data_IF_354200120307
#
_entry.id   IF_354200120307
#
_cell.length_a   1.000
_cell.length_b   1.000
_cell.length_c   1.000
_cell.angle_alpha   90.00
_cell.angle_beta   90.00
_cell.angle_gamma   90.00
#
_symmetry.space_group_name_H-M   'P 1'
#
loop_
_entity.id
_entity.type
_entity.pdbx_description
1 polymer ?
#
# COMPACT_ATOMS: atom_id res chain seq x y z
N UNK A 1 -26.72 -4.38 16.01
CA UNK A 1 -25.92 -4.01 14.94
C UNK A 1 -25.15 -4.46 14.23
N UNK A 2 -24.92 -4.71 12.60
CA UNK A 2 -23.83 -5.34 12.61
C UNK A 2 -22.87 -4.65 11.69
N UNK A 3 -21.81 -5.20 11.89
CA UNK A 3 -20.38 -4.29 11.62
C UNK A 3 -20.33 -3.62 10.24
N UNK A 4 -20.68 -2.10 10.45
CA UNK A 4 -20.79 -1.48 9.41
C UNK A 4 -19.59 -1.85 8.50
N UNK A 5 -19.29 -1.93 7.42
CA UNK A 5 -18.40 -2.29 6.45
C UNK A 5 -17.60 -0.72 5.95
N UNK A 6 -16.77 -0.62 6.18
CA UNK A 6 -15.48 0.84 6.42
C UNK A 6 -14.60 1.24 4.75
N UNK A 7 -14.56 1.83 3.72
CA UNK A 7 -13.78 1.37 2.55
C UNK A 7 -12.90 3.01 2.56
N UNK A 8 -11.68 3.13 2.02
CA UNK A 8 -11.23 3.78 1.54
C UNK A 8 -11.52 4.00 0.06
N UNK A 9 -11.95 5.33 -0.20
CA UNK A 9 -12.48 5.94 -1.92
C UNK A 9 -11.27 6.68 -2.21
N UNK A 10 -10.48 7.19 -1.45
CA UNK A 10 -10.36 8.70 -1.99
C UNK A 10 -8.57 8.51 -1.58
N UNK A 11 -7.50 8.83 -1.98
CA UNK A 11 -5.92 9.08 -1.15
C UNK A 11 -5.24 10.05 -2.35
N UNK A 12 -4.48 10.63 -1.37
CA UNK A 12 -3.32 11.54 -1.99
C UNK A 12 -2.44 11.72 -1.11
N UNK A 13 -1.19 11.76 -1.67
CA UNK A 13 0.17 12.63 -0.89
C UNK A 13 0.83 13.57 -1.47
N UNK A 14 1.98 14.60 -0.82
CA UNK A 14 2.63 15.40 -1.47
C UNK A 14 4.07 14.38 -1.48
N UNK A 15 4.40 14.95 -2.40
CA UNK A 15 6.01 14.54 -2.52
C UNK A 15 6.68 14.23 -1.13
N UNK A 16 7.37 13.66 -0.65
CA UNK A 16 8.08 13.71 0.86
C UNK A 16 9.30 14.36 0.89
N UNK A 17 9.94 15.34 0.78
CA UNK A 17 10.87 16.51 0.60
C UNK A 17 11.59 16.44 1.88
N UNK A 18 13.44 16.83 1.88
CA UNK A 18 13.88 17.50 2.53
C UNK A 18 13.78 18.60 3.31
N UNK A 19 13.29 18.71 4.53
CA UNK A 19 12.57 19.76 5.50
C UNK A 19 13.58 21.29 4.60
N UNK A 20 12.97 22.21 4.29
CA UNK A 20 13.43 23.74 4.08
C UNK A 20 14.17 23.34 2.19
N UNK A 21 13.53 22.14 1.24
CA UNK A 21 13.44 22.66 0.32
C UNK A 21 12.89 23.00 -0.69
N UNK A 22 11.38 22.89 -0.15
CA UNK A 22 10.62 23.89 -0.78
C UNK A 22 10.14 24.99 -0.07
N UNK A 23 9.74 26.07 -0.69
CA UNK A 23 9.03 27.29 0.20
C UNK A 23 7.56 26.85 -0.09
N UNK A 24 6.97 26.44 1.21
CA UNK A 24 5.63 26.14 1.73
C UNK A 24 5.61 26.13 3.24
N UNK A 25 3.81 26.17 3.34
CA UNK A 25 3.62 25.83 4.88
C UNK A 25 3.03 24.60 4.92
N UNK A 26 2.66 24.11 6.51
CA UNK A 26 2.08 22.98 6.49
C UNK A 26 0.17 23.32 5.88
N UNK A 27 -0.15 24.23 5.90
CA UNK A 27 -1.97 24.27 5.25
C UNK A 27 -1.43 24.26 3.86
N UNK A 28 -0.23 24.45 2.67
CA UNK A 28 -0.19 24.09 1.53
C UNK A 28 0.25 22.71 1.39
N UNK A 29 0.82 22.07 2.32
CA UNK A 29 1.02 20.66 2.06
C UNK A 29 -0.44 19.84 2.03
N UNK A 30 -1.18 20.37 3.38
CA UNK A 30 -2.55 19.45 3.49
C UNK A 30 -3.21 20.21 2.42
N UNK A 31 -3.25 21.21 1.88
CA UNK A 31 -4.18 21.32 0.51
C UNK A 31 -4.15 20.59 -0.76
N UNK A 32 -2.99 20.41 -0.76
CA UNK A 32 -2.19 19.45 -2.19
C UNK A 32 -2.51 18.25 -1.43
N UNK A 33 -2.18 17.66 -0.46
CA UNK A 33 -2.73 15.89 -0.30
C UNK A 33 -4.04 16.17 -0.40
N UNK A 34 -5.02 16.83 0.39
CA UNK A 34 -6.01 16.47 0.64
C UNK A 34 -7.08 16.92 -0.45
N UNK A 35 -6.40 17.86 -1.58
CA UNK A 35 -6.93 17.73 -3.04
C UNK A 35 -7.02 16.79 -3.73
N UNK A 36 -5.67 16.02 -3.97
CA UNK A 36 -5.29 14.81 -4.56
C UNK A 36 -6.40 13.87 -4.12
N UNK A 37 -6.80 13.66 -2.99
CA UNK A 37 -7.67 12.23 -2.59
C UNK A 37 -9.30 13.04 -2.63
N UNK A 38 -9.24 13.98 -2.54
CA UNK A 38 -10.52 14.49 -2.76
C UNK A 38 -11.12 14.13 -4.55
N UNK A 39 -10.01 15.07 -5.69
CA UNK A 39 -10.41 14.14 -6.83
C UNK A 39 -9.90 13.18 -7.44
N UNK A 40 -9.28 12.20 -6.16
CA UNK A 40 -9.20 10.25 -6.74
C UNK A 40 -10.26 10.18 -6.59
N UNK A 41 -11.55 10.57 -5.43
CA UNK A 41 -12.41 9.93 -5.87
C UNK A 41 -14.10 11.01 -6.16
N UNK A 42 -13.51 12.25 -7.22
CA UNK A 42 -14.41 13.03 -7.24
C UNK A 42 -15.12 13.50 -6.83
N UNK A 43 -14.69 13.46 -5.49
CA UNK A 43 -15.64 14.47 -3.92
C UNK A 43 -15.25 15.65 -3.86
N UNK A 44 -16.10 16.71 -3.33
CA UNK A 44 -15.36 18.26 -3.06
C UNK A 44 -15.88 17.90 -0.64
N UNK A 45 -14.42 18.72 -0.25
CA UNK A 45 -14.54 19.29 0.52
C UNK A 45 -16.12 19.31 1.45
N UNK A 46 -16.89 19.80 0.77
CA UNK A 46 -18.38 19.91 1.04
C UNK A 46 -19.21 18.48 1.51
N UNK A 47 -18.68 17.21 0.94
CA UNK A 47 -19.19 15.53 0.96
C UNK A 47 -18.64 15.23 2.35
N UNK A 48 -17.24 15.75 2.75
CA UNK A 48 -16.75 15.47 3.93
C UNK A 48 -17.77 15.88 5.78
N UNK A 49 -18.10 15.11 6.29
CA UNK A 49 -18.29 15.33 7.58
C UNK A 49 -18.17 15.27 8.61
N UNK A 50 -16.47 14.91 8.72
CA UNK A 50 -15.72 14.65 10.20
C UNK A 50 -14.24 14.67 9.35
N UNK A 51 -13.50 15.47 10.32
CA UNK A 51 -11.98 15.13 10.09
C UNK A 51 -11.39 14.89 11.08
N UNK A 52 -9.98 14.00 11.28
CA UNK A 52 -9.13 13.71 11.91
C UNK A 52 -7.64 14.25 11.13
N UNK A 53 -6.74 14.99 11.66
CA UNK A 53 -5.20 15.80 11.34
C UNK A 53 -4.66 15.47 12.51
N UNK A 54 -3.67 14.78 11.90
CA UNK A 54 -2.27 14.05 12.29
C UNK A 54 -1.01 15.02 12.52
N UNK A 55 -0.50 15.09 13.62
CA UNK A 55 0.88 16.07 13.09
C UNK A 55 1.74 15.97 14.67
N UNK A 56 2.61 15.98 14.98
CA UNK A 56 3.86 16.49 16.11
C UNK A 56 4.34 17.66 16.18
N UNK A 57 4.83 18.49 15.61
CA UNK A 57 4.74 19.65 15.45
C UNK A 57 3.89 20.92 14.74
N UNK A 58 3.67 21.33 15.91
CA UNK A 58 2.37 22.23 15.87
C UNK A 58 1.75 22.91 17.12
N UNK A 59 1.24 24.18 16.84
CA UNK A 59 0.51 24.73 18.13
C UNK A 59 -0.73 23.88 18.17
N UNK A 60 -1.29 24.68 18.91
CA UNK A 60 -3.19 23.42 18.72
C UNK A 60 -3.93 24.30 17.79
N UNK A 61 -4.86 23.45 17.38
CA UNK A 61 -5.38 23.31 16.05
C UNK A 61 -4.66 23.78 15.35
N UNK A 62 -3.72 23.54 14.65
CA UNK A 62 -3.04 23.32 13.24
C UNK A 62 -3.96 22.30 12.08
N UNK A 63 -4.36 21.56 12.84
CA UNK A 63 -5.18 20.72 11.48
C UNK A 63 -6.76 21.60 11.33
N UNK A 64 -7.40 22.05 12.15
CA UNK A 64 -8.01 23.46 11.43
C UNK A 64 -7.75 24.28 10.58
N UNK A 65 -6.41 25.00 10.95
CA UNK A 65 -6.01 25.99 10.23
C UNK A 65 -5.43 25.36 8.46
N UNK A 66 -5.37 24.15 8.72
CA UNK A 66 -4.62 23.41 7.50
C UNK A 66 -5.74 23.57 6.54
N UNK A 67 -6.91 22.56 6.96
CA UNK A 67 -8.17 22.89 6.44
C UNK A 67 -9.10 23.82 6.05
N UNK A 68 -8.76 24.73 6.81
CA UNK A 68 -9.45 25.99 6.38
C UNK A 68 -9.22 26.29 5.07
N UNK A 69 -7.99 26.34 4.25
CA UNK A 69 -7.72 26.70 2.62
C UNK A 69 -8.44 26.27 1.86
N UNK A 70 -9.41 24.82 2.52
CA UNK A 70 -10.08 23.69 1.28
C UNK A 70 -11.36 24.38 1.83
N UNK A 71 -12.12 24.66 2.91
CA UNK A 71 -13.22 25.30 2.97
C UNK A 71 -13.69 25.63 4.71
N UNK A 72 -14.60 26.15 5.15
CA UNK A 72 -15.24 26.26 6.36
C UNK A 72 -16.30 25.91 6.30
N UNK A 73 -16.65 24.60 6.54
CA UNK A 73 -18.36 23.71 6.26
C UNK A 73 -18.47 23.23 7.59
N UNK A 74 -17.51 23.77 8.57
CA UNK A 74 -18.24 23.88 10.33
C UNK A 74 -18.18 22.24 11.00
N UNK A 75 -17.66 21.54 10.07
CA UNK A 75 -17.36 19.98 10.10
C UNK A 75 -16.70 19.75 11.70
N UNK A 76 -16.79 18.35 12.32
CA UNK A 76 -15.84 18.31 13.76
C UNK A 76 -14.37 18.32 13.15
N UNK A 77 -13.46 18.78 13.80
CA UNK A 77 -11.82 18.53 13.30
C UNK A 77 -11.16 18.41 14.46
N UNK A 78 -10.59 16.99 14.47
CA UNK A 78 -9.88 16.23 15.41
C UNK A 78 -8.06 16.25 15.46
N UNK A 79 -7.61 16.96 16.31
CA UNK A 79 -6.02 16.72 16.05
C UNK A 79 -5.83 15.93 17.05
N UNK A 80 -4.76 14.88 16.40
CA UNK A 80 -4.69 13.31 17.03
C UNK A 80 -3.23 13.38 16.71
N UNK A 81 -2.41 13.11 17.72
CA UNK A 81 -0.65 12.92 17.93
C UNK A 81 -0.99 11.16 18.48
N UNK A 82 0.17 10.82 18.47
CA UNK A 82 0.50 9.26 19.34
C UNK A 82 1.96 8.92 18.70
N UNK A 83 2.76 9.84 18.27
CA UNK A 83 4.29 10.35 17.90
C UNK A 83 4.22 9.96 16.72
N UNK A 84 5.33 8.72 16.01
CA UNK A 84 5.25 8.31 14.81
C UNK A 84 3.78 7.52 14.16
N UNK A 85 2.75 6.81 15.04
CA UNK A 85 1.93 6.35 14.78
C UNK A 85 0.49 7.36 14.64
N UNK A 86 0.77 8.40 14.62
CA UNK A 86 -0.10 9.12 14.51
C UNK A 86 -1.15 9.02 13.60
N UNK A 87 -0.66 9.44 12.18
CA UNK A 87 -1.44 8.99 10.72
C UNK A 87 -2.56 8.24 11.14
N UNK A 88 -1.83 6.94 11.20
CA UNK A 88 -2.18 5.53 11.44
C UNK A 88 -3.70 5.61 12.61
N UNK A 89 -3.43 6.47 13.44
CA UNK A 89 -4.30 6.35 14.55
C UNK A 89 -5.47 7.45 14.47
N UNK A 90 -5.43 8.26 13.29
CA UNK A 90 -6.68 9.24 12.59
C UNK A 90 -6.84 8.29 12.00
N UNK A 91 -6.60 7.55 11.12
CA UNK A 91 -6.87 6.64 10.22
C UNK A 91 -8.51 5.24 11.21
N UNK A 92 -7.45 5.05 12.42
CA UNK A 92 -8.80 4.40 12.75
C UNK A 92 -9.53 5.05 13.86
N UNK A 93 -9.20 6.25 14.24
CA UNK A 93 -10.66 7.11 14.55
C UNK A 93 -11.78 7.26 13.61
N UNK A 94 -11.22 7.51 12.22
CA UNK A 94 -11.99 7.59 11.09
C UNK A 94 -12.76 6.38 10.93
N UNK A 95 -12.15 5.30 11.07
CA UNK A 95 -12.82 4.00 11.03
C UNK A 95 -13.63 4.19 12.51
N UNK A 96 -13.33 4.22 13.18
CA UNK A 96 -14.52 4.44 15.05
C UNK A 96 -15.66 5.43 14.14
N UNK A 97 -15.68 6.60 13.83
CA UNK A 97 -16.74 7.37 13.39
C UNK A 97 -17.30 6.92 12.49
N UNK A 98 -17.31 5.96 11.28
CA UNK A 98 -18.00 5.10 10.73
C UNK A 98 -18.91 4.08 11.02
N UNK A 99 -18.13 3.44 11.94
CA UNK A 99 -18.85 2.31 12.73
C UNK A 99 -19.77 2.72 13.85
N UNK A 100 -19.43 3.70 14.61
CA UNK A 100 -20.58 3.92 15.33
C UNK A 100 -21.44 5.03 14.61
N UNK A 101 -21.70 4.84 13.80
CA UNK A 101 -22.21 5.60 12.79
C UNK A 101 -22.64 7.21 12.97
N UNK A 102 -21.83 7.66 13.71
CA UNK A 102 -21.41 9.26 13.70
C UNK A 102 -21.16 10.12 12.69
N UNK A 103 -20.62 9.54 11.46
CA UNK A 103 -20.62 9.98 9.77
C UNK A 103 -20.12 8.94 9.03
N UNK A 104 -20.82 9.04 7.40
CA UNK A 104 -20.87 8.31 6.46
C UNK A 104 -19.13 8.67 5.24
N UNK A 105 -18.94 9.83 5.42
CA UNK A 105 -17.83 9.97 4.87
C UNK A 105 -16.70 10.71 5.54
N UNK A 106 -15.65 10.71 6.06
CA UNK A 106 -14.84 10.95 6.76
C UNK A 106 -13.41 11.02 6.04
N UNK A 107 -12.60 12.35 6.45
CA UNK A 107 -11.09 12.43 5.90
C UNK A 107 -10.36 12.52 7.65
N UNK A 108 -9.34 11.39 6.61
CA UNK A 108 -7.92 11.40 7.60
C UNK A 108 -6.91 11.89 7.10
N UNK A 109 -6.08 12.79 7.54
CA UNK A 109 -5.34 14.23 7.21
C UNK A 109 -4.20 13.42 7.90
N UNK A 110 -2.72 13.61 7.51
CA UNK A 110 -1.80 14.07 8.55
C UNK A 110 -0.37 14.21 7.35
N UNK A 111 0.20 15.38 7.95
CA UNK A 111 0.90 16.27 7.90
C UNK A 111 2.46 16.21 8.49
N UNK A 112 3.78 16.90 8.40
CA UNK A 112 4.57 17.45 9.21
C UNK A 112 5.63 18.25 7.91
N UNK A 113 5.87 19.52 9.32
CA UNK A 113 6.82 20.28 8.81
C UNK A 113 7.98 19.93 9.78
N UNK A 114 9.27 19.84 9.41
CA UNK A 114 10.28 19.13 10.13
C UNK A 114 11.36 20.44 10.19
N UNK A 115 12.18 20.22 10.90
CA UNK A 115 13.73 20.34 10.91
C UNK A 115 14.67 19.94 9.88
N UNK A 116 15.84 19.78 9.67
CA UNK A 116 16.77 18.93 9.10
C UNK A 116 17.52 18.58 10.39
N UNK A 117 18.15 17.47 10.66
CA UNK A 117 19.07 16.61 11.55
C UNK A 117 18.28 16.01 12.52
N UNK A 118 18.63 15.47 13.46
CA UNK A 118 17.88 14.12 14.05
C UNK A 118 16.47 14.79 14.83
N UNK A 119 15.40 14.53 15.25
CA UNK A 119 14.18 14.59 16.06
C UNK A 119 14.58 15.26 17.17
N UNK A 120 15.75 14.90 17.69
CA UNK A 120 16.61 15.77 18.96
C UNK A 120 16.46 17.19 19.28
N UNK A 121 16.88 17.76 17.95
CA UNK A 121 17.62 18.62 17.39
C UNK A 121 16.12 19.64 17.78
N UNK A 122 15.13 18.70 17.60
CA UNK A 122 13.31 19.69 17.61
C UNK A 122 12.78 19.45 18.50
N UNK A 123 13.22 18.58 19.21
CA UNK A 123 12.56 18.32 20.63
C UNK A 123 12.54 19.30 22.08
N UNK A 124 13.15 20.96 21.18
CA UNK A 124 12.94 21.77 22.51
C UNK A 124 11.75 21.69 23.16
N UNK A 125 11.26 21.00 24.02
CA UNK A 125 10.08 21.16 24.95
C UNK A 125 11.18 21.73 26.17
N UNK A 126 11.04 23.27 26.35
CA UNK A 126 11.22 23.47 27.57
C UNK A 126 9.85 23.93 28.45
N UNK A 127 9.70 22.46 28.99
CA UNK A 127 8.54 22.01 29.77
C UNK A 127 8.73 21.39 30.52
N UNK A 128 8.57 21.95 31.71
CA UNK A 128 8.76 21.18 33.01
C UNK A 128 8.18 20.07 33.43
N UNK A 129 7.46 19.32 32.25
CA UNK A 129 6.17 18.12 32.83
C UNK A 129 7.74 16.82 32.51
N UNK A 130 6.98 15.58 33.05
CA UNK A 130 7.83 14.32 32.74
C UNK A 130 7.90 13.90 31.19
N UNK A 131 9.12 13.44 31.18
CA UNK A 131 9.10 13.16 29.34
C UNK A 131 7.83 11.81 29.25
N UNK A 132 7.32 12.02 28.63
CA UNK A 132 6.91 10.73 27.72
C UNK A 132 7.28 9.06 27.84
N UNK A 133 8.75 9.30 27.20
CA UNK A 133 9.81 8.12 27.37
C UNK A 133 10.97 7.71 28.00
N UNK A 134 10.21 8.50 29.11
CA UNK A 134 11.13 8.37 30.42
C UNK A 134 11.70 6.90 30.82
N UNK A 135 10.81 6.49 30.79
CA UNK A 135 10.22 4.97 30.96
C UNK A 135 11.40 4.17 30.20
N UNK A 136 11.48 4.16 28.64
CA UNK A 136 11.71 3.94 27.45
C UNK A 136 13.20 4.23 28.08
N UNK A 137 13.76 5.52 28.02
CA UNK A 137 14.98 5.88 27.98
C UNK A 137 15.17 5.17 29.39
N UNK A 138 14.96 5.06 30.28
CA UNK A 138 15.65 3.85 31.68
C UNK A 138 15.60 2.23 31.37
N UNK A 139 14.63 1.81 30.40
CA UNK A 139 15.04 0.43 29.74
C UNK A 139 16.28 0.45 29.17
N UNK A 140 16.85 1.34 28.41
CA UNK A 140 18.28 1.34 27.57
C UNK A 140 19.21 1.99 28.58
N UNK A 141 19.43 2.42 29.58
CA UNK A 141 20.26 3.25 30.31
C UNK A 141 20.45 2.08 30.93
N UNK A 142 19.50 1.08 31.39
CA UNK A 142 19.87 -0.24 32.54
C UNK A 142 20.60 -1.45 31.50
N UNK A 143 19.79 -1.25 30.63
CA UNK A 143 20.47 -2.78 29.44
C UNK A 143 21.87 -2.64 28.79
N UNK A 144 21.66 -1.55 28.19
CA UNK A 144 23.16 -1.00 27.21
C UNK A 144 23.60 0.11 27.58
N UNK A 145 23.20 1.16 28.27
CA UNK A 145 23.64 2.46 28.77
C UNK A 145 23.23 3.25 27.54
N UNK A 146 23.42 4.85 28.27
CA UNK A 146 23.15 5.96 27.17
C UNK A 146 24.88 6.60 26.81
N UNK A 147 24.75 6.94 25.25
CA UNK A 147 25.40 7.36 24.56
C UNK A 147 25.47 8.44 23.84
N UNK A 148 25.97 9.73 23.18
CA UNK A 148 26.07 10.91 23.22
C UNK A 148 25.80 10.82 21.17
N UNK A 149 24.82 9.74 21.39
CA UNK A 149 24.22 9.11 19.81
C UNK A 149 22.52 10.11 19.91
N UNK A 150 21.57 10.21 18.70
CA UNK A 150 20.49 10.25 18.58
C UNK A 150 19.53 9.50 19.16
N UNK A 151 18.72 9.72 20.40
CA UNK A 151 17.77 8.77 21.58
C UNK A 151 17.33 7.80 20.75
N UNK A 152 16.36 8.04 19.60
CA UNK A 152 15.71 6.98 18.59
C UNK A 152 16.57 5.92 17.92
N UNK A 153 17.92 6.06 17.69
CA UNK A 153 18.96 5.58 16.99
C UNK A 153 19.31 4.60 18.13
N UNK A 154 19.13 5.38 19.20
CA UNK A 154 20.18 4.27 20.03
C UNK A 154 19.04 3.26 20.46
N UNK A 155 17.92 3.63 20.42
CA UNK A 155 16.73 2.39 20.74
C UNK A 155 16.36 1.42 19.77
N UNK A 156 16.23 1.50 18.81
CA UNK A 156 16.15 0.79 17.84
C UNK A 156 17.70 0.29 17.09
N UNK A 157 18.54 0.43 17.48
CA UNK A 157 20.30 0.31 17.31
C UNK A 157 20.51 -1.04 18.31
N UNK A 158 19.91 -0.57 19.73
CA UNK A 158 19.88 -1.85 20.90
C UNK A 158 19.04 -2.70 20.60
N UNK A 159 17.63 -2.41 20.06
CA UNK A 159 16.86 -3.82 19.66
C UNK A 159 17.59 -5.13 18.71
N UNK A 160 18.38 -4.30 17.70
CA UNK A 160 18.83 -4.92 16.74
C UNK A 160 20.42 -5.46 16.91
N UNK A 161 20.86 -4.85 18.11
CA UNK A 161 21.97 -5.61 18.99
C UNK A 161 21.57 -6.80 19.83
N UNK A 162 20.41 -6.43 20.58
CA UNK A 162 19.62 -7.89 21.11
C UNK A 162 19.93 -9.09 20.37
N UNK A 163 18.59 -8.67 19.16
CA UNK A 163 18.50 -9.39 18.26
C UNK A 163 19.77 -10.17 17.41
N UNK A 164 21.06 -9.71 17.43
CA UNK A 164 21.95 -10.06 17.30
C UNK A 164 22.54 -11.06 17.82
N UNK A 165 22.82 -10.81 19.52
CA UNK A 165 22.95 -10.98 20.66
C UNK A 165 21.88 -12.70 20.92
N UNK A 166 20.72 -12.37 20.88
CA UNK A 166 20.37 -13.61 21.27
C UNK A 166 20.13 -14.80 19.77
N UNK A 167 19.90 -14.17 18.54
CA UNK A 167 19.67 -15.13 17.24
C UNK A 167 20.78 -15.39 16.76
N UNK A 168 21.99 -14.69 16.71
CA UNK A 168 22.96 -14.72 15.91
C UNK A 168 22.56 -14.11 14.40
N UNK A 169 21.66 -13.40 14.59
CA UNK A 169 21.32 -12.35 13.05
C UNK A 169 22.72 -10.99 12.84
N UNK A 170 22.95 -11.20 11.63
CA UNK A 170 24.02 -10.73 11.04
C UNK A 170 23.90 -8.96 10.46
N UNK A 171 25.21 -8.18 11.35
CA UNK A 171 25.24 -6.78 10.48
C UNK A 171 24.44 -6.91 9.22
N UNK A 172 24.97 -7.22 8.36
CA UNK A 172 24.60 -7.62 6.66
C UNK A 172 22.74 -7.74 6.57
N UNK A 173 22.14 -7.81 7.51
CA UNK A 173 20.99 -8.17 6.96
C UNK A 173 20.06 -7.26 7.49
N UNK A 174 20.26 -6.04 8.80
CA UNK A 174 19.96 -4.96 8.16
C UNK A 174 20.42 -4.16 7.43
N UNK A 175 22.01 -3.97 6.73
CA UNK A 175 22.15 -3.44 5.34
C UNK A 175 21.33 -3.84 4.38
N UNK A 176 21.05 -5.13 4.40
CA UNK A 176 20.39 -5.63 2.83
C UNK A 176 18.61 -4.80 2.93
N UNK A 177 18.62 -4.91 4.17
CA UNK A 177 16.80 -3.96 4.52
C UNK A 177 17.13 -3.12 4.17
N UNK A 178 17.53 -2.23 4.27
CA UNK A 178 18.12 -0.83 3.91
C UNK A 178 18.22 -0.74 2.43
N UNK A 179 19.27 -1.44 1.48
CA UNK A 179 19.30 -1.47 0.26
C UNK A 179 18.28 -1.97 -0.18
N UNK A 180 17.43 -2.81 0.24
CA UNK A 180 15.84 -3.03 -0.67
C UNK A 180 15.00 -1.91 -0.56
N UNK A 181 15.43 -1.29 0.54
CA UNK A 181 14.26 0.00 0.81
C UNK A 181 14.63 0.85 -0.26
N UNK A 182 15.90 1.58 -0.20
CA UNK A 182 16.16 1.98 -1.30
C UNK A 182 16.31 1.88 -2.58
N UNK A 183 15.97 0.68 -3.23
CA UNK A 183 16.10 -0.04 -4.33
C UNK A 183 14.49 -0.03 -4.87
N UNK A 184 13.46 -0.45 -4.12
CA UNK A 184 12.50 0.10 -3.94
C UNK A 184 11.66 1.46 -4.02
N UNK A 185 12.12 2.49 -3.51
CA UNK A 185 12.31 3.77 -3.83
C UNK A 185 12.68 4.54 -5.42
N UNK A 186 13.46 3.89 -6.25
CA UNK A 186 13.59 4.55 -7.44
C UNK A 186 12.77 5.01 -8.11
N UNK A 187 11.63 4.20 -8.15
CA UNK A 187 10.39 4.63 -8.94
C UNK A 187 9.05 5.12 -7.85
N UNK A 188 9.72 5.40 -7.09
CA UNK A 188 8.77 6.55 -6.62
C UNK A 188 9.10 8.03 -6.89
N UNK A 189 8.14 8.20 -7.29
CA UNK A 189 8.17 9.81 -7.25
C UNK A 189 7.69 10.84 -5.85
N UNK A 190 7.33 10.10 -4.87
CA UNK A 190 7.01 10.82 -3.97
C UNK A 190 7.58 10.70 -2.97
N UNK A 191 8.76 10.06 -3.10
CA UNK A 191 10.07 9.46 -2.57
C UNK A 191 11.04 11.00 -1.98
N UNK A 192 11.38 10.78 -1.01
CA UNK A 192 12.74 11.71 -1.01
C UNK A 192 13.98 11.52 -1.45
N UNK A 193 14.45 10.31 -1.34
CA UNK A 193 15.46 9.56 -2.01
C UNK A 193 15.02 8.43 -3.34
N UNK A 194 15.46 8.54 -4.22
CA UNK A 194 15.01 8.01 -5.35
C UNK A 194 16.63 7.46 -6.05
N UNK A 195 17.46 7.83 -5.38
CA UNK A 195 18.85 6.88 -5.91
C UNK A 195 19.48 5.93 -5.12
N UNK A 196 19.71 4.61 -6.40
CA UNK A 196 20.35 3.57 -6.15
C UNK A 196 21.23 3.16 -5.38
N UNK A 197 21.37 2.65 -4.48
CA UNK A 197 22.88 2.12 -3.52
C UNK A 197 22.97 0.81 -3.81
N UNK A 198 24.63 0.86 -3.88
CA UNK A 198 25.05 -0.60 -3.61
C UNK A 198 25.05 -1.45 -1.68
N UNK A 199 24.83 -2.62 -2.39
CA UNK A 199 24.79 -2.96 -0.76
C UNK A 199 26.17 -2.54 0.00
N UNK A 200 27.45 -2.43 -0.68
CA UNK A 200 28.74 -1.72 -0.12
C UNK A 200 28.26 -0.68 0.28
N UNK A 201 27.93 0.31 -0.31
CA UNK A 201 27.44 1.48 -0.19
C UNK A 201 26.63 2.03 1.39
N UNK A 202 25.82 1.08 1.67
CA UNK A 202 24.64 0.87 2.65
C UNK A 202 25.59 0.50 4.02
N UNK A 203 26.54 -0.83 3.68
CA UNK A 203 27.70 -1.09 4.66
C UNK A 203 28.31 0.13 4.93
N UNK A 204 29.16 0.73 4.02
CA UNK A 204 30.19 1.72 4.48
C UNK A 204 29.89 3.39 4.73
N UNK A 205 28.09 3.10 4.76
CA UNK A 205 27.24 4.48 5.01
C UNK A 205 27.90 5.53 6.35
N UNK A 206 27.99 6.42 6.25
CA UNK A 206 28.23 7.15 7.67
C UNK A 206 28.28 6.53 9.14
N UNK A 207 28.81 6.05 9.96
CA UNK A 207 28.35 4.89 11.39
C UNK A 207 27.11 6.41 11.59
N UNK A 208 25.95 6.01 12.63
CA UNK A 208 25.42 6.88 13.52
C UNK A 208 25.37 6.09 14.86
N UNK A 209 25.00 4.86 15.08
CA UNK A 209 25.49 4.70 16.41
C UNK A 209 25.56 2.80 15.97
N UNK A 210 26.55 2.76 17.72
CA UNK A 210 27.03 0.84 17.18
C UNK A 210 27.44 0.36 15.91
N UNK A 211 26.55 -0.42 15.31
CA UNK A 211 26.53 -0.94 13.74
C UNK A 211 26.18 -0.43 12.79
N UNK A 212 24.90 0.75 13.26
CA UNK A 212 24.39 1.52 12.19
C UNK A 212 24.71 2.42 11.64
N UNK A 213 24.32 2.51 10.24
CA UNK A 213 24.78 3.53 8.85
C UNK A 213 23.41 4.40 8.75
N UNK A 214 24.21 5.37 7.87
CA UNK A 214 23.30 6.79 8.21
C UNK A 214 21.90 6.10 6.94
N UNK A 215 22.57 5.10 6.21
CA UNK A 215 21.61 4.85 5.04
C UNK A 215 20.30 3.93 5.36
N UNK A 216 20.67 3.15 6.90
CA UNK A 216 19.77 2.42 7.48
C UNK A 216 18.62 3.55 8.57
N UNK A 217 18.64 4.57 8.46
CA UNK A 217 18.11 5.66 9.04
C UNK A 217 16.95 6.03 8.13
N UNK A 218 15.82 6.32 8.85
CA UNK A 218 14.93 7.28 7.57
C UNK A 218 15.47 8.94 8.32
N UNK A 219 15.16 9.34 7.30
CA UNK A 219 15.31 11.07 6.98
C UNK A 219 14.30 11.61 7.54
N UNK A 220 14.34 12.77 8.25
CA UNK A 220 13.56 13.94 8.71
C UNK A 220 12.93 14.69 7.56
N UNK A 221 11.68 14.79 6.90
CA UNK A 221 10.78 15.15 5.81
C UNK A 221 9.91 15.96 6.28
N UNK A 222 9.55 16.71 5.20
CA UNK A 222 8.87 17.60 5.19
C UNK A 222 7.40 16.74 4.12
N UNK A 223 6.29 16.54 4.58
CA UNK A 223 4.75 16.01 3.35
C UNK A 223 3.84 16.03 3.74
N UNK A 224 2.81 15.62 3.11
CA UNK A 224 1.33 15.40 3.94
C UNK A 224 0.61 14.61 3.03
N UNK A 225 -0.10 13.59 3.71
CA UNK A 225 -1.46 12.37 2.85
C UNK A 225 -2.25 12.52 3.65
N UNK A 226 -3.57 12.14 3.05
CA UNK A 226 -4.85 12.43 2.86
C UNK A 226 -5.37 11.06 2.57
N UNK A 227 -6.63 10.52 3.10
CA UNK A 227 -7.66 9.48 2.88
C UNK A 227 -8.83 10.16 2.95
N UNK A 228 -9.95 9.86 2.10
CA UNK A 228 -11.57 9.60 2.02
C UNK A 228 -11.80 8.42 2.23
N UNK A 229 -12.41 8.09 3.65
CA UNK A 229 -12.89 7.06 3.63
C UNK A 229 -14.73 7.04 4.30
N UNK A 230 -15.01 6.22 3.51
CA UNK A 230 -16.69 5.90 4.12
C UNK A 230 -17.21 4.83 4.27
N UNK A 231 -18.54 4.83 4.80
CA UNK A 231 -19.50 3.72 5.02
C UNK A 231 -20.18 3.00 4.02
N UNK A 232 -20.28 2.02 3.88
CA UNK A 232 -21.43 1.07 2.81
C UNK A 232 -22.58 1.97 2.41
N UNK A 233 -22.88 2.49 3.34
CA UNK A 233 -24.21 3.32 3.46
C UNK A 233 -23.66 4.28 2.27
N UNK A 234 -22.59 5.19 2.19
CA UNK A 234 -22.11 6.39 1.54
C UNK A 234 -22.02 5.41 0.11
N UNK A 235 -21.44 4.44 0.46
CA UNK A 235 -20.96 3.76 -1.17
C UNK A 235 -22.14 3.36 -2.18
N UNK A 236 -23.67 3.45 -1.30
CA UNK A 236 -24.20 2.48 -2.03
C UNK A 236 -24.88 3.88 -2.56
N UNK A 237 -25.51 5.20 -2.28
CA UNK A 237 -25.28 6.10 -2.61
C UNK A 237 -24.58 6.38 -3.96
N UNK A 238 -23.23 6.42 -4.03
CA UNK A 238 -21.88 7.05 -4.61
C UNK A 238 -21.53 5.28 -5.39
N UNK A 239 -22.37 4.88 -5.98
CA UNK A 239 -22.27 3.50 -7.04
C UNK A 239 -20.86 3.66 -8.00
N UNK A 240 -20.43 4.64 -8.33
CA UNK A 240 -18.96 5.42 -9.07
C UNK A 240 -17.82 4.89 -8.37
N UNK A 241 -18.00 5.21 -6.77
CA UNK A 241 -17.25 4.82 -6.42
C UNK A 241 -16.71 3.03 -5.92
N UNK A 242 -17.94 2.07 -6.24
CA UNK A 242 -17.81 0.53 -5.88
C UNK A 242 -16.12 0.10 -6.38
N UNK A 243 -15.73 0.84 -7.42
CA UNK A 243 -14.81 -0.36 -8.81
C UNK A 243 -13.50 0.20 -7.63
N UNK A 244 -13.04 1.21 -6.99
CA UNK A 244 -12.15 1.72 -6.04
C UNK A 244 -11.98 1.69 -4.90
N UNK A 245 -13.16 1.53 -4.21
CA UNK A 245 -13.04 1.39 -2.93
C UNK A 245 -11.72 -0.03 -2.70
N UNK A 246 -11.69 0.08 -1.23
CA UNK A 246 -10.50 -0.46 -0.50
C UNK A 246 -11.09 -0.39 0.72
N UNK A 247 -11.42 -2.04 0.80
CA UNK A 247 -12.09 -2.28 2.48
C UNK A 247 -11.37 -2.45 3.48
N UNK A 248 -11.68 -1.62 4.92
CA UNK A 248 -10.79 -1.80 5.77
C UNK A 248 -11.49 -3.35 6.92
N UNK A 249 -10.19 -4.11 6.11
CA UNK A 249 -11.13 -5.65 6.70
C UNK A 249 -10.92 -6.03 8.27
N UNK A 250 -11.96 -6.83 8.62
CA UNK A 250 -12.07 -7.24 10.02
C UNK A 250 -11.44 -8.30 10.09
N UNK A 251 -10.84 -9.43 10.79
CA UNK A 251 -10.11 -10.63 11.47
C UNK A 251 -10.65 -11.64 10.77
N UNK A 252 -9.37 -12.94 10.95
CA UNK A 252 -9.57 -14.17 10.31
C UNK A 252 -8.95 -13.87 8.90
N UNK A 253 -8.29 -13.55 8.62
CA UNK A 253 -6.92 -13.57 7.74
C UNK A 253 -5.29 -13.72 8.32
N UNK A 254 -4.31 -14.24 7.81
CA UNK A 254 -2.90 -14.93 8.38
C UNK A 254 -2.17 -13.93 7.61
N UNK A 255 -0.95 -13.85 7.96
CA UNK A 255 0.00 -12.98 7.45
C UNK A 255 0.56 -13.79 5.75
N UNK A 256 -0.02 -15.55 5.72
CA UNK A 256 0.47 -15.91 4.69
C UNK A 256 -0.56 -14.99 3.31
N UNK A 257 -1.74 -14.79 3.55
CA UNK A 257 -2.47 -14.26 3.00
C UNK A 257 -2.09 -12.74 2.25
N UNK A 258 -1.24 -12.37 2.67
CA UNK A 258 -1.04 -10.94 2.20
C UNK A 258 0.05 -10.83 1.28
N UNK A 259 0.00 -10.33 0.27
CA UNK A 259 1.00 -9.77 -1.28
C UNK A 259 1.77 -8.64 -0.71
N UNK A 260 1.25 -7.49 -0.22
CA UNK A 260 2.54 -6.31 0.10
C UNK A 260 2.28 -5.98 1.40
N UNK A 261 3.17 -5.50 1.75
CA UNK A 261 3.11 -4.69 3.83
C UNK A 261 3.82 -3.54 3.04
N UNK A 262 3.23 -2.56 3.54
CA UNK A 262 3.71 -1.15 4.11
C UNK A 262 4.27 -1.60 5.76
N UNK A 263 5.16 -1.28 6.00
CA UNK A 263 5.54 -1.15 7.93
C UNK A 263 6.51 0.12 7.83
N UNK A 264 6.59 -0.14 9.42
CA UNK A 264 7.65 1.14 9.86
C UNK A 264 8.71 0.67 10.18
N UNK A 265 9.55 1.40 8.75
CA UNK A 265 11.03 0.94 8.70
C UNK A 265 11.65 2.11 8.89
N UNK A 266 11.43 2.76 10.55
CA UNK A 266 12.20 4.03 11.10
C UNK A 266 13.77 3.75 10.78
N UNK A 267 14.19 2.69 11.31
CA UNK A 267 15.55 1.98 11.34
C UNK A 267 15.18 0.75 10.59
N UNK A 268 16.57 0.24 9.76
CA UNK A 268 16.57 -1.67 9.33
C UNK A 268 16.35 -1.96 10.58
N UNK A 269 16.79 -2.36 12.09
CA UNK A 269 16.36 -3.28 12.77
C UNK A 269 15.16 -2.88 12.99
N UNK A 270 14.09 -2.23 12.82
CA UNK A 270 12.63 -2.39 13.07
C UNK A 270 12.03 -2.90 12.31
N UNK A 271 12.52 -2.96 11.32
CA UNK A 271 11.78 -3.84 9.94
C UNK A 271 12.13 -5.16 10.35
N UNK A 272 13.03 -5.48 10.59
CA UNK A 272 13.93 -7.12 10.58
C UNK A 272 13.02 -7.65 12.14
N UNK A 273 12.67 -6.96 13.02
CA UNK A 273 11.86 -7.78 14.25
C UNK A 273 10.68 -7.41 14.24
N UNK A 274 10.01 -6.49 13.56
CA UNK A 274 8.20 -6.61 13.05
C UNK A 274 8.38 -7.72 11.86
N UNK A 275 9.13 -8.45 11.01
CA UNK A 275 8.90 -9.23 10.31
C UNK A 275 8.42 -10.60 11.12
N UNK A 276 9.07 -10.53 12.61
CA UNK A 276 8.82 -11.67 13.62
C UNK A 276 7.60 -11.71 14.49
N UNK A 277 7.12 -9.92 14.87
CA UNK A 277 6.06 -9.51 15.28
C UNK A 277 5.02 -9.21 14.75
N UNK A 278 5.21 -9.44 13.24
CA UNK A 278 4.12 -9.65 12.38
C UNK A 278 3.14 -10.81 12.29
N UNK A 279 4.06 -11.92 12.60
CA UNK A 279 4.51 -13.13 12.22
C UNK A 279 4.30 -14.12 11.08
N UNK A 280 5.00 -13.49 10.42
CA UNK A 280 5.68 -13.47 9.02
C UNK A 280 6.67 -14.86 9.27
N UNK A 281 7.46 -14.86 10.22
CA UNK A 281 8.10 -15.62 10.61
C UNK A 281 8.45 -16.31 12.26
N UNK A 282 9.04 -17.50 12.38
CA UNK A 282 9.70 -17.69 13.68
C UNK A 282 10.14 -16.37 14.67
N UNK A 283 10.41 -15.97 16.13
CA UNK A 283 11.11 -15.33 16.70
C UNK A 283 12.32 -16.13 16.79
N UNK A 284 13.32 -14.97 16.06
CA UNK A 284 14.70 -14.69 15.84
C UNK A 284 15.19 -15.55 15.01
N UNK A 285 14.42 -15.25 13.50
CA UNK A 285 13.81 -15.84 11.84
C UNK A 285 14.20 -14.88 11.31
N UNK A 286 13.98 -13.93 11.37
CA UNK A 286 14.10 -12.26 10.37
C UNK A 286 15.36 -12.38 9.74
N UNK A 287 16.58 -12.31 9.75
CA UNK A 287 17.01 -12.81 9.28
C UNK A 287 17.33 -13.71 7.97
N UNK A 288 16.69 -14.97 7.68
CA UNK A 288 15.89 -16.05 6.98
C UNK A 288 15.07 -14.95 6.07
N UNK A 289 14.20 -14.48 5.99
CA UNK A 289 13.56 -13.49 5.21
C UNK A 289 14.27 -12.84 4.31
N UNK A 290 15.24 -12.42 4.91
CA UNK A 290 16.57 -11.21 3.94
C UNK A 290 17.22 -12.36 3.51
N UNK A 291 17.88 -13.14 3.74
CA UNK A 291 18.47 -13.62 3.22
C UNK A 291 18.06 -14.68 1.95
N UNK A 292 16.40 -14.78 1.67
CA UNK A 292 15.66 -15.90 0.51
C UNK A 292 15.57 -14.44 -0.20
N UNK A 293 15.18 -13.35 0.29
CA UNK A 293 14.77 -12.62 -0.53
C UNK A 293 13.28 -12.12 -0.55
N UNK A 294 12.68 -12.99 1.07
CA UNK A 294 11.25 -13.40 0.76
C UNK A 294 10.49 -12.20 0.79
N UNK A 295 11.10 -10.91 1.04
CA UNK A 295 10.42 -9.04 1.65
C UNK A 295 10.73 -8.62 0.36
N UNK A 296 11.30 -8.96 -0.76
CA UNK A 296 11.02 -7.95 -2.11
C UNK A 296 10.48 -8.83 -3.24
N UNK A 297 10.25 -8.12 -4.58
CA UNK A 297 9.53 -8.68 -5.64
C UNK A 297 10.06 -10.08 -6.25
N UNK A 298 9.40 -11.23 -5.70
CA UNK A 298 9.84 -11.93 -6.48
C UNK A 298 9.81 -13.23 -5.17
N UNK A 299 10.03 -12.71 -4.03
CA UNK A 299 10.05 -13.01 -2.78
C UNK A 299 8.43 -13.16 -2.61
N UNK A 300 8.34 -13.79 -1.28
CA UNK A 300 6.62 -14.19 -0.85
C UNK A 300 5.82 -13.09 -0.79
N UNK A 301 6.73 -12.00 0.08
CA UNK A 301 5.89 -10.37 0.00
C UNK A 301 6.98 -9.89 -0.60
N UNK A 302 5.89 -8.66 -0.71
CA UNK A 302 6.68 -7.32 -1.37
C UNK A 302 6.58 -6.62 0.05
N UNK A 303 7.75 -6.29 0.56
CA UNK A 303 7.62 -5.40 2.13
C UNK A 303 8.30 -3.55 1.35
N UNK A 304 7.36 -2.95 1.97
CA UNK A 304 7.70 -1.32 1.43
C UNK A 304 8.22 -1.13 0.16
N UNK A 305 7.15 -1.59 -0.57
CA UNK A 305 7.47 -1.17 -2.26
C UNK A 305 7.54 0.23 -2.40
N UNK A 306 6.98 1.30 -1.52
CA UNK A 306 7.32 2.44 -2.05
C UNK A 306 8.97 3.12 -1.62
N UNK A 307 9.58 2.44 -0.74
CA UNK A 307 10.70 2.50 -0.54
C UNK A 307 10.81 2.84 1.29
N UNK A 308 9.45 2.54 2.23
CA UNK A 308 9.62 2.34 3.55
C UNK A 308 9.95 3.86 3.71
N UNK A 309 10.13 3.80 5.30
CA UNK A 309 10.69 5.43 5.51
C UNK A 309 12.16 5.54 5.75
N UNK A 310 12.81 4.65 5.44
CA UNK A 310 14.17 4.38 5.14
C UNK A 310 14.72 5.50 3.55
N UNK A 311 13.67 5.49 2.66
CA UNK A 311 13.81 6.35 1.15
C UNK A 311 13.02 7.40 1.16
N UNK A 312 11.37 7.27 1.25
CA UNK A 312 10.40 7.77 1.09
C UNK A 312 10.79 9.24 1.79
N UNK A 313 10.91 8.32 3.05
CA UNK A 313 11.02 9.68 4.34
C UNK A 313 10.04 9.99 5.10
N UNK A 314 10.08 10.43 6.49
CA UNK A 314 9.25 10.73 7.49
C UNK A 314 8.87 11.61 8.37
N UNK A 315 7.94 11.89 7.36
CA UNK A 315 7.19 13.09 7.90
C UNK A 315 6.17 12.38 8.86
N UNK A 316 6.23 12.98 10.23
CA UNK A 316 5.67 12.07 10.96
C UNK A 316 4.20 12.14 11.38
N UNK A 317 3.33 13.02 11.42
CA UNK A 317 2.14 13.25 11.24
C UNK A 317 1.14 12.62 10.03
N UNK A 318 2.41 12.31 8.84
CA UNK A 318 1.74 11.87 7.80
C UNK A 318 1.98 10.76 7.31
N UNK A 319 3.03 9.66 7.61
CA UNK A 319 3.60 8.51 7.64
C UNK A 319 2.62 7.62 7.22
N UNK A 320 1.71 7.19 8.59
CA UNK A 320 0.34 6.06 8.73
C UNK A 320 -0.15 6.31 7.66
N UNK A 321 -0.67 7.46 7.40
CA UNK A 321 -1.15 8.08 5.96
C UNK A 321 -1.37 7.77 4.87
N UNK A 322 0.52 7.60 4.33
CA UNK A 322 1.26 7.66 3.42
C UNK A 322 1.54 6.08 3.11
N UNK A 323 1.18 5.31 4.03
CA UNK A 323 1.27 4.21 4.13
C UNK A 323 -0.14 3.43 3.29
N UNK A 324 -1.63 4.30 3.95
CA UNK A 324 -2.54 4.02 3.43
C UNK A 324 -2.99 4.27 2.16
N UNK A 325 -2.32 5.50 1.66
CA UNK A 325 -2.06 5.84 -0.21
C UNK A 325 -1.64 4.91 -1.10
N UNK A 326 0.24 3.98 -0.49
CA UNK A 326 0.20 3.20 -1.04
C UNK A 326 -0.40 1.65 -1.40
N UNK A 327 -0.59 1.44 -0.08
CA UNK A 327 -1.53 -0.16 -0.25
C UNK A 327 -2.54 -0.11 -0.94
N UNK A 328 -3.35 1.37 -0.72
CA UNK A 328 -4.86 1.30 -1.57
C UNK A 328 -4.50 2.04 -3.15
N UNK A 329 -3.38 2.23 -3.57
CA UNK A 329 -2.77 2.01 -4.73
C UNK A 329 -2.56 0.94 -5.22
N UNK A 330 -1.75 0.17 -4.73
CA UNK A 330 -1.63 -1.21 -5.35
C UNK A 330 -2.63 -1.95 -5.22
N UNK A 331 -3.58 -2.34 -4.44
CA UNK A 331 -4.86 -2.60 -4.65
C UNK A 331 -5.87 -2.55 -5.54
N UNK A 332 -5.64 -1.47 -5.93
CA UNK A 332 -6.19 -0.55 -6.90
C UNK A 332 -5.45 -0.36 -8.43
N UNK A 333 -4.44 -1.13 -8.74
CA UNK A 333 -3.27 -1.14 -9.73
C UNK A 333 -3.06 -0.48 -10.64
N UNK A 334 -2.78 0.57 -9.50
CA UNK A 334 -2.00 2.42 -9.51
C UNK A 334 -1.05 2.23 -9.55
N UNK A 335 -0.03 1.30 -9.06
CA UNK A 335 1.51 2.11 -8.74
C UNK A 335 2.44 1.84 -10.24
N UNK A 336 2.09 1.32 -11.22
CA UNK A 336 3.18 1.29 -12.25
C UNK A 336 4.08 0.15 -12.25
N UNK A 337 5.84 0.50 -12.08
CA UNK A 337 7.01 -0.07 -12.28
C UNK A 337 6.72 -0.41 -10.10
N UNK A 338 6.24 -0.13 -9.46
CA UNK A 338 6.04 -0.90 -8.35
C UNK A 338 5.18 -1.64 -8.26
N UNK A 339 4.03 -1.69 -9.26
CA UNK A 339 2.70 -2.82 -9.03
C UNK A 339 3.33 -3.83 -7.95
N UNK A 340 2.83 -4.67 -7.64
CA UNK A 340 2.72 -5.68 -6.79
C UNK A 340 2.04 -6.66 -7.64
N UNK A 341 2.53 -7.75 -8.12
CA UNK A 341 2.06 -8.86 -9.03
C UNK A 341 0.59 -9.77 -8.14
N UNK A 342 -0.74 -9.62 -8.82
CA UNK A 342 -1.58 -10.24 -7.87
C UNK A 342 -1.76 -10.05 -6.19
N UNK A 343 -2.00 -8.89 -6.12
CA UNK A 343 -2.15 -8.15 -5.08
C UNK A 343 -3.46 -7.83 -4.89
N UNK A 344 -4.20 -8.58 -3.26
CA UNK A 344 -5.51 -8.64 -3.20
C UNK A 344 -5.36 -8.42 -1.93
N UNK A 345 -5.03 -8.46 -1.10
CA UNK A 345 -4.81 -8.19 0.44
C UNK A 345 -3.59 -7.60 0.91
N UNK A 346 -3.44 -6.67 1.54
CA UNK A 346 -2.33 -5.36 1.90
C UNK A 346 -2.52 -5.57 3.46
N UNK A 347 -1.00 -5.32 4.02
CA UNK A 347 -1.27 -4.80 5.35
C UNK A 347 0.07 -4.01 5.82
N UNK A 348 -0.62 -2.87 6.46
CA UNK A 348 -0.03 -1.91 7.30
C UNK A 348 0.68 -2.16 8.17
N UNK A 349 1.82 -1.84 8.74
CA UNK A 349 2.19 -1.41 10.11
C UNK A 349 2.75 0.04 10.46
N UNK A 350 2.38 0.80 11.42
CA UNK A 350 2.60 1.68 11.90
C UNK A 350 3.18 1.72 13.78
N UNK A 351 3.91 2.57 14.24
CA UNK A 351 4.36 2.34 15.78
C UNK A 351 4.59 3.69 15.84
N UNK A 352 4.44 4.11 16.78
CA UNK A 352 5.02 5.13 17.93
C UNK A 352 5.71 5.00 18.76
N UNK A 353 6.69 5.30 19.62
CA UNK A 353 7.24 5.28 20.67
C UNK A 353 6.78 6.36 21.97
N UNK A 354 6.24 5.52 23.04
CA UNK A 354 5.57 6.58 23.50
C UNK A 354 4.36 5.35 25.06
N UNK A 355 3.51 4.48 23.83
CA UNK A 355 3.29 4.84 21.98
C UNK A 355 2.44 3.62 22.27
N UNK A 356 2.35 3.79 20.53
CA UNK A 356 0.99 3.00 20.26
C UNK A 356 1.05 2.34 18.65
N UNK A 357 0.50 0.61 18.81
CA UNK A 357 1.02 -0.02 17.31
C UNK A 357 -0.08 0.22 16.66
N UNK A 358 -0.08 0.50 15.26
CA UNK A 358 -1.55 0.12 14.72
C UNK A 358 -1.21 -0.79 13.42
N UNK A 359 -2.12 -1.89 13.20
CA UNK A 359 -2.06 -2.77 12.25
C UNK A 359 -3.70 -2.60 11.50
N UNK A 360 -3.68 -2.51 10.08
CA UNK A 360 -4.06 -2.65 9.25
C UNK A 360 -4.22 -3.24 8.39
N UNK A 361 -5.67 -4.59 8.14
CA UNK A 361 -5.54 -4.86 6.68
C UNK A 361 -6.63 -4.69 5.75
N UNK A 362 -6.24 -4.55 4.21
CA UNK A 362 -7.08 -3.74 3.07
C UNK A 362 -7.41 -5.02 1.97
N UNK A 363 -8.17 -4.73 1.30
CA UNK A 363 -8.62 -5.70 0.07
C UNK A 363 -9.55 -4.71 -0.83
N UNK A 364 -9.37 -5.15 -1.59
CA UNK A 364 -10.74 -4.22 -2.62
C UNK A 364 -11.75 -4.82 -2.65
N UNK A 365 -13.12 -3.99 -2.21
CA UNK A 365 -14.01 -3.90 -0.98
C UNK A 365 -15.18 -4.82 -2.30
N UNK A 366 -14.96 -5.28 -3.38
CA UNK A 366 -15.77 -5.43 -4.68
C UNK A 366 -15.08 -6.19 -5.35
N UNK A 367 -14.12 -7.38 -5.61
CA UNK A 367 -13.78 -8.06 -6.56
C UNK A 367 -14.54 -8.18 -7.96
N UNK A 368 -14.97 -6.83 -8.69
CA UNK A 368 -15.71 -6.97 -9.58
C UNK A 368 -16.12 -7.85 -10.43
N UNK A 369 -17.62 -8.46 -8.89
CA UNK A 369 -18.88 -9.04 -9.78
C UNK A 369 -19.43 -8.26 -10.02
N UNK A 370 -20.09 -8.48 -11.41
CA UNK A 370 -20.82 -7.98 -12.53
C UNK A 370 -20.45 -6.89 -13.30
N UNK A 371 -19.40 -6.90 -13.66
CA UNK A 371 -18.56 -6.51 -15.15
C UNK A 371 -18.75 -7.48 -15.90
N UNK A 372 -19.18 -7.91 -16.86
CA UNK A 372 -18.79 -9.25 -17.95
C UNK A 372 -17.46 -8.30 -18.05
N UNK A 373 -16.30 -9.13 -18.34
CA UNK A 373 -14.86 -8.55 -18.99
C UNK A 373 -15.33 -8.52 -20.25
N UNK A 374 -15.16 -6.91 -20.68
CA UNK A 374 -14.94 -6.53 -21.80
C UNK A 374 -13.48 -6.21 -21.93
N UNK A 375 -12.72 -7.31 -22.48
CA UNK A 375 -11.62 -6.91 -22.79
C UNK A 375 -11.50 -6.29 -23.78
N UNK A 376 -11.43 -4.81 -23.87
CA UNK A 376 -10.50 -4.38 -24.62
C UNK A 376 -9.23 -4.36 -25.02
N UNK A 377 -8.89 -4.84 -26.36
CA UNK A 377 -7.32 -5.48 -26.55
C UNK A 377 -6.29 -4.59 -26.08
N UNK A 378 -5.51 -4.40 -25.10
CA UNK A 378 -4.30 -4.52 -25.16
C UNK A 378 -3.32 -5.24 -25.44
N UNK A 379 -3.15 -6.24 -26.52
CA UNK A 379 -2.18 -6.78 -26.89
C UNK A 379 -2.25 -6.92 -28.31
N UNK A 380 -2.76 -6.75 -29.25
CA UNK A 380 -2.89 -6.67 -30.69
C UNK A 380 -3.41 -5.76 -31.09
N UNK A 381 -3.25 -4.63 -31.52
CA UNK A 381 -4.02 -3.28 -32.33
C UNK A 381 -4.67 -3.87 -33.65
N UNK A 382 -4.49 -5.31 -34.20
CA UNK A 382 -4.69 -5.66 -35.67
C UNK A 382 -5.78 -6.60 -35.34
N UNK A 383 -6.47 -7.34 -33.91
CA UNK A 383 -6.93 -8.09 -33.64
C UNK A 383 -8.48 -8.22 -34.39
N UNK A 384 -8.82 -7.37 -34.31
CA UNK A 384 -10.38 -7.22 -34.61
C UNK A 384 -10.46 -6.91 -36.31
N UNK A 385 -9.16 -6.38 -37.15
CA UNK A 385 -9.19 -6.27 -38.16
C UNK A 385 -8.54 -7.92 -38.52
N UNK A 386 -8.07 -8.41 -38.24
CA UNK A 386 -7.86 -10.32 -38.56
C UNK A 386 -9.24 -11.41 -38.40
N UNK A 387 -9.57 -11.07 -37.54
CA UNK A 387 -10.76 -11.51 -36.75
C UNK A 387 -12.33 -11.69 -37.81
N UNK A 388 -12.06 -10.18 -38.48
CA UNK A 388 -13.02 -9.73 -38.88
C UNK A 388 -14.52 -10.52 -38.78
N UNK A 389 -15.11 -10.63 -37.89
CA UNK A 389 -16.43 -11.43 -37.13
C UNK A 389 -16.64 -11.83 -35.73
N UNK A 390 -17.56 -11.43 -35.16
CA UNK A 390 -18.34 -11.66 -34.34
C UNK A 390 -18.31 -12.64 -33.23
N UNK A 391 -17.33 -13.12 -32.29
CA UNK A 391 -18.09 -13.89 -31.63
C UNK A 391 -18.30 -13.96 -29.47
N UNK A 392 -18.80 -15.14 -29.57
CA UNK A 392 -19.05 -15.07 -27.99
C UNK A 392 -18.28 -16.48 -27.41
N UNK A 393 -17.43 -16.18 -26.19
CA UNK A 393 -17.20 -17.52 -25.79
C UNK A 393 -17.58 -17.74 -24.64
N UNK A 394 -18.33 -19.19 -24.43
CA UNK A 394 -18.90 -19.55 -22.95
C UNK A 394 -17.78 -20.08 -22.71
N UNK A 395 -17.28 -20.11 -20.86
CA UNK A 395 -16.27 -20.78 -20.88
C UNK A 395 -16.75 -21.12 -19.31
N UNK A 396 -17.04 -22.67 -19.49
CA UNK A 396 -17.54 -23.09 -17.46
C UNK A 396 -16.73 -23.43 -17.19
N UNK A 397 -16.19 -23.28 -15.79
CA UNK A 397 -15.66 -23.24 -14.91
C UNK A 397 -15.91 -24.81 -14.05
N UNK A 398 -14.53 -24.81 -13.05
CA UNK A 398 -15.29 -26.35 -12.56
C UNK A 398 -15.73 -26.69 -11.45
N UNK A 399 -17.05 -25.53 -10.94
CA UNK A 399 -18.04 -25.00 -10.25
C UNK A 399 -19.22 -25.00 -10.62
N UNK A 400 -19.07 -25.39 -11.91
CA UNK A 400 -20.09 -24.86 -13.10
C UNK A 400 -20.78 -23.52 -13.24
N UNK A 401 -19.60 -22.66 -12.57
CA UNK A 401 -20.35 -21.27 -13.37
C UNK A 401 -19.97 -20.59 -14.75
N UNK A 402 -20.38 -20.04 -15.59
CA UNK A 402 -19.90 -19.48 -16.76
C UNK A 402 -19.61 -17.98 -16.89
N UNK A 403 -18.70 -18.30 -17.33
CA UNK A 403 -18.04 -16.82 -17.98
C UNK A 403 -18.49 -16.69 -19.46
N UNK A 404 -18.57 -15.40 -19.66
CA UNK A 404 -18.60 -15.10 -21.42
C UNK A 404 -17.28 -13.85 -21.83
N UNK A 405 -16.84 -14.31 -22.79
CA UNK A 405 -15.59 -13.72 -23.50
C UNK A 405 -16.36 -13.01 -24.73
N UNK A 406 -16.25 -11.99 -24.93
CA UNK A 406 -17.25 -11.55 -26.53
C UNK A 406 -16.24 -11.01 -27.23
N UNK A 407 -15.78 -11.05 -28.54
CA UNK A 407 -14.50 -10.32 -29.19
C UNK A 407 -15.52 -9.71 -30.17
N UNK A 408 -15.79 -8.43 -30.75
CA UNK A 408 -16.32 -8.09 -31.71
C UNK A 408 -17.80 -7.93 -31.40
N UNK A 409 -18.42 -6.61 -30.79
CA UNK A 409 -19.76 -6.52 -29.86
C UNK A 409 -20.66 -6.60 -30.88
N UNK A 410 -20.61 -7.32 -32.33
CA UNK A 410 -21.38 -6.61 -32.96
C UNK A 410 -22.68 -7.75 -33.30
N UNK A 411 -24.38 -7.43 -33.02
CA UNK A 411 -24.34 -8.41 -32.56
C UNK A 411 -25.59 -8.46 -34.09
N UNK A 412 -26.41 -9.71 -34.64
CA UNK A 412 -26.11 -11.00 -33.80
C UNK A 412 -25.07 -11.63 -33.68
N UNK A 413 -24.29 -12.52 -32.38
CA UNK A 413 -22.66 -12.90 -32.74
C UNK A 413 -22.88 -14.09 -33.49
N UNK A 414 -21.50 -13.78 -34.42
CA UNK A 414 -21.61 -14.49 -35.84
C UNK A 414 -21.24 -15.99 -35.67
N UNK A 415 -20.45 -15.96 -34.49
CA UNK A 415 -20.19 -17.59 -33.53
C UNK A 415 -20.41 -17.78 -32.41
N UNK A 416 -21.05 -18.88 -31.57
CA UNK A 416 -21.02 -19.08 -30.23
C UNK A 416 -19.82 -20.24 -29.99
N UNK A 417 -19.15 -20.27 -29.20
CA UNK A 417 -18.36 -20.96 -28.32
C UNK A 417 -18.88 -21.26 -27.08
N UNK A 418 -18.67 -22.89 -26.80
CA UNK A 418 -19.07 -23.27 -25.25
C UNK A 418 -17.50 -24.21 -24.93
N UNK A 419 -16.94 -23.90 -23.97
CA UNK A 419 -15.61 -24.63 -23.67
C UNK A 419 -15.00 -24.90 -22.15
N UNK A 420 -15.03 -25.84 -21.68
CA UNK A 420 -14.69 -25.82 -20.60
C UNK A 420 -13.32 -25.72 -19.68
N UNK A 421 -13.21 -24.77 -18.67
CA UNK A 421 -11.57 -23.72 -18.20
C UNK A 421 -10.63 -24.96 -18.40
N UNK A 422 -10.63 -26.27 -18.51
CA UNK A 422 -9.45 -27.01 -18.07
C UNK A 422 -9.07 -27.10 -19.41
N UNK A 423 -10.06 -27.41 -20.74
CA UNK A 423 -9.72 -27.72 -21.98
C UNK A 423 -9.23 -26.39 -22.51
N UNK A 424 -9.42 -25.18 -22.11
CA UNK A 424 -8.82 -23.80 -22.38
C UNK A 424 -8.12 -23.85 -22.17
N UNK A 425 -7.16 -24.21 -21.06
CA UNK A 425 -6.12 -23.95 -20.45
C UNK A 425 -4.87 -25.07 -20.88
N UNK A 426 -5.85 -26.35 -21.56
CA UNK A 426 -4.65 -26.76 -22.12
C UNK A 426 -4.67 -26.40 -23.72
N UNK A 427 -5.65 -25.80 -24.07
CA UNK A 427 -5.64 -24.75 -24.94
C UNK A 427 -4.54 -23.58 -25.33
N UNK A 428 -4.39 -22.92 -24.36
CA UNK A 428 -3.41 -21.80 -24.08
C UNK A 428 -2.01 -22.57 -24.05
N UNK A 429 -1.61 -23.61 -23.05
CA UNK A 429 -0.39 -24.34 -22.87
C UNK A 429 -0.05 -25.27 -23.84
N UNK A 430 -0.73 -24.92 -25.08
CA UNK A 430 -0.39 -25.87 -26.58
C UNK A 430 -0.48 -27.43 -26.37
N UNK A 431 -1.03 -28.12 -25.62
CA UNK A 431 -1.53 -29.11 -25.06
C UNK A 431 -2.91 -29.84 -25.86
N UNK A 432 -3.57 -28.86 -26.50
CA UNK A 432 -4.98 -29.24 -27.23
C UNK A 432 -5.35 -28.43 -28.12
N UNK A 433 -4.86 -28.76 -29.36
CA UNK A 433 -5.21 -28.14 -30.86
C UNK A 433 -6.84 -27.44 -30.35
N UNK A 434 -7.23 -26.24 -31.10
CA UNK A 434 -9.01 -25.99 -30.77
C UNK A 434 -9.10 -26.56 -32.26
N UNK A 435 -9.04 -27.22 -33.46
CA UNK A 435 -9.70 -28.16 -33.98
C UNK A 435 -9.95 -29.47 -33.11
N UNK A 436 -9.14 -29.99 -32.83
CA UNK A 436 -9.13 -31.39 -31.81
C UNK A 436 -9.93 -31.72 -30.87
N UNK A 437 -10.28 -30.04 -30.32
CA UNK A 437 -11.05 -29.98 -28.94
C UNK A 437 -12.71 -29.78 -29.82
N UNK A 438 -13.09 -29.16 -30.68
CA UNK A 438 -14.19 -29.00 -31.49
C UNK A 438 -14.29 -30.84 -31.79
N UNK A 439 -13.65 -31.22 -32.55
CA UNK A 439 -14.17 -32.83 -33.29
C UNK A 439 -14.39 -33.86 -32.23
N UNK A 440 -13.19 -33.89 -31.03
CA UNK A 440 -13.64 -34.82 -29.75
C UNK A 440 -14.98 -34.13 -29.01
N UNK A 441 -15.52 -32.97 -29.33
CA UNK A 441 -17.04 -32.80 -28.78
C UNK A 441 -16.27 -32.00 -26.87
N UNK A 442 -15.05 -31.86 -26.79
CA UNK A 442 -14.93 -30.62 -25.65
C UNK A 442 -15.43 -29.31 -25.86
N UNK A 443 -15.16 -28.80 -26.98
CA UNK A 443 -15.93 -27.49 -27.34
C UNK A 443 -16.82 -27.68 -28.39
N UNK A 444 -17.84 -26.99 -28.08
CA UNK A 444 -19.14 -26.94 -28.86
C UNK A 444 -18.95 -25.29 -29.12
N UNK A 445 -19.69 -25.79 -31.01
CA UNK A 445 -19.79 -24.30 -31.49
C UNK A 445 -20.66 -24.31 -32.35
N UNK A 446 -21.75 -22.84 -32.46
CA UNK A 446 -23.11 -22.64 -33.44
C UNK A 446 -22.35 -21.46 -33.77
N UNK A 447 -22.74 -20.91 -35.05
CA UNK A 447 -22.74 -20.28 -36.21
C UNK A 447 -22.30 -20.43 -37.04
N UNK A 448 -21.65 -19.23 -37.95
CA UNK A 448 -21.58 -19.20 -39.27
C UNK A 448 -19.80 -20.25 -39.76
N UNK A 449 -19.69 -21.77 -39.93
CA UNK A 449 -18.39 -22.68 -40.01
C UNK A 449 -17.69 -22.01 -40.52
N UNK A 450 -18.15 -21.15 -41.74
CA UNK A 450 -17.06 -20.68 -43.18
C UNK A 450 -16.24 -20.02 -41.76
N UNK A 451 -16.94 -18.89 -41.27
CA UNK A 451 -15.71 -18.10 -40.28
C UNK A 451 -15.00 -18.90 -38.73
N UNK A 452 -15.98 -20.06 -38.58
CA UNK A 452 -14.86 -20.73 -37.53
C UNK A 452 -13.40 -20.59 -38.26
N UNK A 453 -13.02 -20.89 -39.50
CA UNK A 453 -11.66 -21.02 -39.57
C UNK A 453 -10.39 -20.16 -38.88
N UNK A 454 -11.44 -18.99 -38.21
CA UNK A 454 -10.36 -17.71 -37.43
C UNK A 454 -10.31 -18.33 -36.14
N UNK A 455 -10.77 -19.14 -35.48
CA UNK A 455 -10.70 -19.91 -34.35
C UNK A 455 -9.04 -19.91 -33.83
N UNK A 456 -7.81 -20.43 -34.95
CA UNK A 456 -6.60 -20.28 -34.81
C UNK A 456 -5.71 -19.01 -34.60
N UNK A 457 -6.65 -17.80 -35.08
CA UNK A 457 -5.53 -16.73 -34.40
C UNK A 457 -6.19 -16.48 -32.92
N UNK A 458 -7.55 -16.89 -32.53
CA UNK A 458 -8.66 -16.19 -31.20
C UNK A 458 -7.66 -17.11 -30.38
N UNK A 459 -7.62 -18.33 -30.46
CA UNK A 459 -6.96 -19.06 -29.76
C UNK A 459 -5.52 -20.08 -29.99
N UNK A 460 -4.49 -18.50 -30.58
CA UNK A 460 -3.11 -19.18 -30.57
C UNK A 460 -2.33 -19.06 -29.52
N UNK A 461 -1.68 -20.38 -28.85
CA UNK A 461 -1.49 -20.24 -27.22
C UNK A 461 -0.55 -19.43 -26.86
N UNK A 462 0.24 -18.41 -27.97
CA UNK A 462 1.17 -17.75 -27.24
C UNK A 462 0.49 -15.99 -27.27
N UNK A 463 -0.40 -16.42 -27.72
CA UNK A 463 -1.84 -14.80 -27.54
C UNK A 463 -2.30 -15.13 -26.30
N UNK A 464 -2.75 -16.36 -25.91
CA UNK A 464 -3.65 -16.85 -24.53
C UNK A 464 -2.61 -16.65 -23.26
N UNK A 465 -1.74 -16.79 -23.78
CA UNK A 465 -0.34 -16.90 -22.75
C UNK A 465 -0.19 -15.32 -22.14
N UNK A 466 0.03 -14.83 -22.97
CA UNK A 466 -0.28 -12.82 -22.11
C UNK A 466 -1.14 -12.31 -21.55
N UNK A 467 -2.72 -13.33 -21.64
CA UNK A 467 -3.41 -12.72 -21.35
C UNK A 467 -3.97 -13.66 -19.75
N UNK A 468 -3.27 -14.90 -19.10
CA UNK A 468 -3.27 -15.51 -18.09
C UNK A 468 -2.26 -15.60 -17.41
#
# INVERSE_FOLDING_TARGET
MGNTKVYVIGVGMTKFCKPGSRDWDYPDMVKEAVNLALDDCSLKYSDIEMATVSYLFGGTCCGQRALYELGLTGIPIFNVNNACASGSSGVFLCKQFIESGNADCVLACGFEKMAPGSLDSQAENNDDRILPIDKHIQVIADTYGLFPAPMMAQMFGNAGKEHMEKYGTKREHFAKIAWKNHLHSVHNPNSQFTKEYTLDQVLNAKNIYDFMGLLECSPTSDGSAAAVICSERFLEQHSHLRPQAVEIVETGLTPNDVQVIELHDCFAPNELITYEALGLCDIGKGGTIVDRGDNTYGGKWVINPSGGLISKGHPIGATGVAQVVELSNQLRGKCGKRQVPNCKLALQHNIGIGGAGVVGLYRLGLPSSTSTPVMTTNGDKNLLEKVDSSFKINIIGNNGSTKKWIINAKKPFEIEITIKDNDLMRIAAGKLRPDQAYMQGRMKMKGNVVKSTKLKFLFDPEMLKAKF
#
